data_IF_585923200075
#
_entry.id   IF_585923200075
#
_cell.length_a   1.000
_cell.length_b   1.000
_cell.length_c   1.000
_cell.angle_alpha   90.00
_cell.angle_beta   90.00
_cell.angle_gamma   90.00
#
_symmetry.space_group_name_H-M   'P 1'
#
loop_
_entity.id
_entity.type
_entity.pdbx_description
1 polymer ?
#
# COMPACT_ATOMS: atom_id res chain seq x y z
N UNK A 1 -13.20 32.27 -36.28
CA UNK A 1 -12.81 31.68 -34.14
C UNK A 1 -13.84 30.94 -33.60
N UNK A 2 -14.92 30.92 -33.78
CA UNK A 2 -16.04 29.94 -33.34
C UNK A 2 -15.34 28.15 -32.70
N UNK A 3 -14.16 27.94 -34.34
CA UNK A 3 -13.94 26.02 -34.24
C UNK A 3 -12.71 26.51 -33.03
N UNK A 4 -11.95 27.85 -32.91
CA UNK A 4 -11.02 27.33 -31.99
C UNK A 4 -11.43 26.99 -30.20
N UNK A 5 -12.41 28.03 -30.10
CA UNK A 5 -13.12 27.93 -28.71
C UNK A 5 -13.69 26.50 -28.52
N UNK A 6 -14.37 25.69 -29.18
CA UNK A 6 -14.55 24.64 -29.37
C UNK A 6 -13.49 23.34 -29.37
N UNK A 7 -12.29 23.49 -29.86
CA UNK A 7 -11.33 22.81 -30.17
C UNK A 7 -10.61 22.99 -28.72
N UNK A 8 -10.07 24.08 -28.05
CA UNK A 8 -9.45 24.37 -26.78
C UNK A 8 -10.55 23.97 -25.59
N UNK A 9 -12.38 24.15 -25.82
CA UNK A 9 -13.08 22.99 -24.85
C UNK A 9 -12.68 21.37 -24.74
N UNK A 10 -12.50 21.02 -25.94
CA UNK A 10 -12.72 18.85 -26.58
C UNK A 10 -10.90 19.23 -25.59
N UNK A 11 -9.95 19.84 -25.84
CA UNK A 11 -8.76 19.77 -25.01
C UNK A 11 -8.80 19.97 -23.42
N UNK A 12 -9.22 21.29 -23.15
CA UNK A 12 -9.29 20.97 -21.71
C UNK A 12 -10.54 19.69 -20.78
N UNK A 13 -11.52 19.39 -21.75
CA UNK A 13 -11.97 18.00 -21.30
C UNK A 13 -11.61 16.58 -21.24
N UNK A 14 -10.66 16.46 -22.21
CA UNK A 14 -9.61 15.67 -22.20
C UNK A 14 -8.57 15.55 -21.52
N UNK A 15 -8.04 16.55 -20.76
CA UNK A 15 -7.39 16.84 -19.89
C UNK A 15 -7.57 16.11 -18.49
N UNK A 16 -9.03 17.09 -18.14
CA UNK A 16 -9.41 16.53 -16.70
C UNK A 16 -10.04 14.59 -16.76
N UNK A 17 -10.36 14.26 -18.29
CA UNK A 17 -10.49 12.97 -17.90
C UNK A 17 -9.18 12.19 -18.18
N UNK A 18 -8.10 12.54 -18.15
CA UNK A 18 -6.45 11.81 -17.76
C UNK A 18 -6.27 12.34 -16.42
N UNK A 19 -6.23 13.12 -16.24
CA UNK A 19 -5.89 13.00 -14.17
C UNK A 19 -6.86 12.48 -13.43
N UNK A 20 -7.94 12.15 -13.69
CA UNK A 20 -8.90 11.49 -12.96
C UNK A 20 -8.67 9.60 -13.03
N UNK A 21 -7.92 9.13 -13.94
CA UNK A 21 -7.87 7.90 -14.04
C UNK A 21 -6.74 7.51 -12.91
N UNK A 22 -5.46 7.79 -12.85
CA UNK A 22 -4.22 7.87 -11.86
C UNK A 22 -4.77 7.59 -10.20
N UNK A 23 -5.98 8.45 -9.83
CA UNK A 23 -6.44 8.73 -8.44
C UNK A 23 -7.74 7.69 -8.53
N UNK A 24 -8.27 7.27 -9.70
CA UNK A 24 -8.99 6.36 -9.43
C UNK A 24 -8.31 4.92 -9.40
N UNK A 25 -7.04 4.49 -9.89
CA UNK A 25 -6.40 3.07 -9.47
C UNK A 25 -6.07 2.88 -8.03
N UNK A 26 -5.22 4.29 -7.66
CA UNK A 26 -4.64 4.05 -5.74
C UNK A 26 -6.18 4.03 -5.22
N UNK A 27 -7.28 4.84 -5.23
CA UNK A 27 -8.50 4.43 -4.58
C UNK A 27 -8.53 3.21 -4.29
N UNK A 28 -8.73 2.48 -5.35
CA UNK A 28 -9.34 1.24 -5.83
C UNK A 28 -8.44 0.33 -4.77
N UNK A 29 -6.84 0.61 -5.09
CA UNK A 29 -5.86 -0.44 -3.90
C UNK A 29 -6.15 -0.12 -2.76
N UNK A 30 -6.13 1.25 -1.82
CA UNK A 30 -6.74 1.49 -0.80
C UNK A 30 -7.92 0.71 -0.12
N UNK A 31 -8.75 0.98 -0.82
CA UNK A 31 -9.57 -0.07 -0.96
C UNK A 31 -9.72 -1.78 -0.83
N UNK A 32 -8.83 -2.17 -1.40
CA UNK A 32 -9.03 -3.46 -1.19
C UNK A 32 -7.94 -3.83 -0.03
N UNK A 33 -6.54 -2.67 0.23
CA UNK A 33 -6.12 -3.47 1.44
C UNK A 33 -7.61 -3.04 2.59
N UNK A 34 -8.03 -2.06 2.62
CA UNK A 34 -9.01 -1.84 3.89
C UNK A 34 -10.09 -3.32 3.83
N UNK A 35 -10.36 -3.94 2.48
CA UNK A 35 -11.18 -4.94 2.51
C UNK A 35 -10.64 -6.50 3.35
N UNK A 36 -9.72 -6.46 3.00
CA UNK A 36 -8.23 -8.04 3.51
C UNK A 36 -8.80 -7.22 4.89
N UNK A 37 -7.97 -5.66 5.36
CA UNK A 37 -7.90 -5.61 7.36
C UNK A 37 -9.55 -5.93 7.71
N UNK A 38 -10.31 -5.05 6.84
CA UNK A 38 -11.59 -5.79 7.78
C UNK A 38 -11.63 -7.47 7.43
N UNK A 39 -12.00 -8.34 6.73
CA UNK A 39 -11.71 -9.57 6.91
C UNK A 39 -11.19 -10.29 8.14
N UNK A 40 -9.93 -9.54 8.33
CA UNK A 40 -8.97 -9.97 9.25
C UNK A 40 -9.91 -9.45 11.05
N UNK A 41 -10.56 -8.74 11.09
CA UNK A 41 -11.15 -8.02 12.18
C UNK A 41 -10.23 -6.93 12.47
N UNK A 42 -9.79 -6.15 12.06
CA UNK A 42 -8.70 -4.98 11.89
C UNK A 42 -9.37 -4.17 11.03
N UNK A 43 -8.88 -2.31 11.38
CA UNK A 43 -9.26 -1.74 10.65
C UNK A 43 -8.26 -0.25 10.21
N UNK A 44 -8.08 -0.17 9.04
CA UNK A 44 -7.30 0.93 8.78
C UNK A 44 -8.26 2.21 8.08
N UNK A 45 -7.87 3.23 8.29
CA UNK A 45 -8.20 4.63 7.41
C UNK A 45 -7.16 4.72 6.62
N UNK A 46 -7.70 5.73 5.57
CA UNK A 46 -6.89 6.01 4.30
C UNK A 46 -6.06 6.87 4.49
N UNK A 47 -6.60 7.44 5.75
CA UNK A 47 -4.85 8.28 6.40
C UNK A 47 -3.76 8.03 6.51
N UNK A 48 -3.85 6.67 6.81
CA UNK A 48 -2.76 5.73 7.33
C UNK A 48 -2.11 4.97 6.12
N UNK A 49 -2.32 5.44 4.59
CA UNK A 49 -1.99 4.38 3.45
C UNK A 49 -1.45 5.59 2.40
N UNK A 50 -0.19 5.53 1.67
CA UNK A 50 -0.59 6.49 0.76
C UNK A 50 0.97 5.54 -0.39
N UNK A 51 1.00 6.35 -1.36
CA UNK A 51 2.27 5.75 -2.30
C UNK A 51 3.48 7.03 -1.67
N UNK A 52 4.43 6.48 -1.88
CA UNK A 52 5.52 7.39 -1.50
C UNK A 52 6.40 7.60 -3.22
N UNK A 53 7.05 8.19 -3.82
CA UNK A 53 7.79 8.51 -4.65
C UNK A 53 9.78 8.46 -3.97
N UNK A 54 10.22 7.21 -4.56
CA UNK A 54 12.11 7.48 -4.15
C UNK A 54 12.44 7.49 -5.70
N UNK A 55 13.13 8.37 -6.17
CA UNK A 55 13.45 8.27 -7.58
C UNK A 55 12.12 7.72 -8.58
N UNK A 56 13.00 6.79 -9.35
CA UNK A 56 11.77 6.05 -10.04
C UNK A 56 11.70 4.89 -9.38
N UNK A 57 11.72 4.66 -8.20
CA UNK A 57 10.43 3.83 -7.33
C UNK A 57 9.56 4.05 -6.58
N UNK A 58 7.88 3.77 -6.83
CA UNK A 58 6.83 3.98 -5.80
C UNK A 58 7.22 2.59 -4.53
N UNK A 59 6.49 2.87 -3.74
CA UNK A 59 6.58 2.52 -2.33
C UNK A 59 5.19 2.72 -1.94
N UNK A 60 4.79 1.45 -1.56
CA UNK A 60 3.12 1.78 -0.54
C UNK A 60 3.43 1.95 0.74
N UNK A 61 3.38 2.94 1.22
CA UNK A 61 3.52 3.09 2.92
C UNK A 61 1.81 3.10 3.86
N UNK A 62 1.71 2.20 4.50
CA UNK A 62 1.01 1.66 5.64
C UNK A 62 1.32 1.64 6.48
N UNK A 63 1.10 3.03 7.57
CA UNK A 63 1.37 2.89 9.19
C UNK A 63 -0.05 1.97 9.82
N UNK A 64 0.23 1.23 10.81
CA UNK A 64 -0.60 0.41 11.27
C UNK A 64 -0.43 0.53 13.08
N UNK A 65 -1.35 0.07 13.88
CA UNK A 65 -1.47 -0.04 15.36
C UNK A 65 -1.42 -0.88 15.52
N UNK A 66 -0.62 -1.49 16.64
CA UNK A 66 -0.26 -2.73 17.15
C UNK A 66 -0.02 -2.73 18.86
N UNK A 67 -0.40 -4.08 18.97
CA UNK A 67 -0.15 -4.67 20.72
C UNK A 67 0.96 -5.40 20.83
N UNK A 68 1.67 -5.51 21.62
CA UNK A 68 3.22 -6.07 21.78
C UNK A 68 2.75 -7.66 20.90
N UNK A 69 1.73 -8.22 21.76
CA UNK A 69 1.70 -9.64 21.44
C UNK A 69 1.17 -9.73 19.76
N UNK A 70 0.46 -8.70 19.30
CA UNK A 70 0.09 -8.67 17.62
C UNK A 70 0.78 -8.60 16.77
N UNK A 71 2.40 -8.03 17.01
CA UNK A 71 3.18 -7.15 16.23
C UNK A 71 3.27 -7.70 14.57
N UNK A 72 3.54 -9.61 15.10
CA UNK A 72 3.89 -10.42 14.04
C UNK A 72 2.97 -10.38 13.16
N UNK A 73 1.73 -10.76 13.86
CA UNK A 73 0.19 -10.92 12.83
C UNK A 73 -0.29 -9.60 12.09
N UNK A 74 -0.14 -8.34 12.39
CA UNK A 74 -0.55 -7.05 12.26
C UNK A 74 0.45 -6.86 11.04
N UNK A 75 1.53 -6.69 11.04
CA UNK A 75 2.47 -6.81 10.07
C UNK A 75 2.51 -7.90 8.74
N UNK A 76 2.28 -9.22 9.07
CA UNK A 76 1.98 -10.37 7.98
C UNK A 76 0.39 -10.07 7.73
N UNK A 77 -0.41 -9.24 8.34
CA UNK A 77 -1.78 -8.89 7.55
C UNK A 77 -1.27 -7.46 6.62
N UNK A 78 -0.67 -7.21 6.88
CA UNK A 78 -0.06 -5.62 6.17
C UNK A 78 0.29 -6.41 5.08
N UNK A 79 1.56 -6.96 4.99
CA UNK A 79 1.79 -7.61 3.51
C UNK A 79 1.17 -8.38 3.08
N UNK A 80 0.34 -9.26 3.36
CA UNK A 80 -0.86 -9.92 2.73
C UNK A 80 -1.38 -9.33 2.06
N UNK A 81 -2.10 -7.61 2.59
CA UNK A 81 -3.20 -7.30 2.38
C UNK A 81 -2.43 -6.10 0.71
N UNK A 82 -1.54 -5.92 1.09
CA UNK A 82 -0.96 -4.95 0.36
C UNK A 82 -0.26 -5.93 -1.55
N UNK A 83 0.35 -7.16 -1.08
CA UNK A 83 0.30 -7.95 -1.76
C UNK A 83 -0.95 -8.68 -2.72
N UNK A 84 -1.95 -8.47 -2.15
CA UNK A 84 -3.93 -8.70 -2.57
C UNK A 84 -4.34 -7.50 -3.59
N UNK A 85 -3.60 -6.54 -3.01
CA UNK A 85 -4.11 -5.19 -3.87
C UNK A 85 -2.94 -4.57 -4.75
N UNK A 86 -1.67 -5.17 -4.93
CA UNK A 86 -0.90 -5.13 -6.36
C UNK A 86 -1.18 -5.95 -7.20
N UNK A 87 -1.56 -7.36 -6.73
CA UNK A 87 -2.47 -8.57 -7.54
C UNK A 87 -3.27 -7.78 -8.22
N UNK A 88 -4.44 -6.91 -7.70
CA UNK A 88 -5.84 -6.48 -7.81
C UNK A 88 -5.82 -5.31 -8.91
N UNK A 89 -5.22 -4.59 -8.84
CA UNK A 89 -5.19 -2.70 -9.16
C UNK A 89 -3.86 -2.58 -9.93
N UNK A 90 -2.94 -3.70 -10.55
CA UNK A 90 -2.29 -3.38 -11.72
C UNK A 90 -1.05 -1.89 -11.61
N UNK A 91 -1.02 -1.68 -9.88
CA UNK A 91 -0.36 -0.55 -9.65
C UNK A 91 1.04 -0.83 -9.49
N UNK A 92 2.01 -0.04 -9.91
CA UNK A 92 3.17 -0.18 -10.05
C UNK A 92 3.99 0.13 -9.04
N UNK A 93 4.17 -0.70 -7.87
CA UNK A 93 4.59 -0.76 -6.99
C UNK A 93 5.62 -1.29 -6.59
N UNK A 94 6.85 -0.79 -6.51
CA UNK A 94 8.38 -1.55 -5.99
C UNK A 94 8.36 -2.08 -4.56
N UNK A 95 7.75 -1.62 -3.45
CA UNK A 95 8.01 -2.30 -2.47
C UNK A 95 6.78 -1.28 -1.41
N UNK A 96 6.38 -2.20 -0.12
CA UNK A 96 5.70 -2.19 1.02
C UNK A 96 6.55 -1.55 1.75
N UNK A 97 6.05 -0.87 3.00
CA UNK A 97 6.82 -0.26 3.97
C UNK A 97 5.67 -0.33 4.83
N UNK A 98 5.60 -0.59 5.97
CA UNK A 98 4.90 -1.27 6.94
C UNK A 98 5.43 -0.60 8.51
N UNK A 99 4.80 0.98 8.95
CA UNK A 99 4.99 1.72 10.34
C UNK A 99 3.44 0.83 11.28
N UNK A 100 4.66 0.06 12.41
CA UNK A 100 4.06 -0.53 13.39
C UNK A 100 4.02 0.93 14.55
N UNK A 101 3.26 1.16 15.01
CA UNK A 101 3.52 1.96 16.64
C UNK A 101 2.54 0.94 17.24
N UNK A 102 3.53 0.72 17.76
CA UNK A 102 3.09 -0.06 19.04
C UNK A 102 2.48 0.94 20.42
N UNK A 103 1.60 0.91 20.89
CA UNK A 103 0.94 1.95 21.87
C UNK A 103 1.11 1.43 23.07
N UNK A 104 2.10 2.38 24.23
CA UNK A 104 2.47 2.27 25.24
C UNK A 104 2.47 3.77 26.14
N UNK A 105 3.43 3.99 26.94
CA UNK A 105 4.06 4.71 27.50
C UNK A 105 4.72 6.11 26.96
N UNK A 106 5.65 5.38 26.03
CA UNK A 106 6.94 5.81 24.86
C UNK A 106 6.62 5.50 23.27
N UNK A 107 5.45 4.99 22.76
CA UNK A 107 4.98 5.05 21.50
C UNK A 107 6.68 3.89 21.24
N UNK A 108 6.97 3.39 21.32
CA UNK A 108 7.62 2.13 20.10
C UNK A 108 7.26 2.19 18.40
N UNK A 109 8.08 2.89 17.72
CA UNK A 109 7.60 2.76 16.05
C UNK A 109 8.78 1.79 15.51
N UNK A 110 8.20 1.01 14.90
CA UNK A 110 9.26 -0.26 14.30
C UNK A 110 8.70 -0.17 12.49
N UNK A 111 9.35 0.33 11.88
CA UNK A 111 9.65 0.52 10.09
C UNK A 111 9.85 -0.80 9.96
N UNK A 112 9.29 -1.73 9.03
CA UNK A 112 9.72 -2.91 8.32
C UNK A 112 9.46 -3.02 6.64
N UNK A 113 10.21 -3.06 6.01
CA UNK A 113 10.30 -3.16 4.48
C UNK A 113 10.04 -4.67 3.60
N UNK A 114 9.43 -4.30 2.32
CA UNK A 114 9.55 -5.86 1.77
C UNK A 114 9.17 -4.81 0.47
N UNK A 115 10.23 -6.27 -0.33
CA UNK A 115 9.76 -5.69 -1.99
C UNK A 115 8.77 -6.65 -2.33
N UNK A 116 8.40 -5.67 -3.50
CA UNK A 116 6.94 -6.33 -4.26
C UNK A 116 7.32 -8.48 -4.62
N UNK A 117 8.17 -8.39 -4.91
CA UNK A 117 8.47 -9.62 -5.34
C UNK A 117 8.84 -11.18 -4.27
N UNK A 118 8.68 -10.35 -3.25
CA UNK A 118 9.26 -11.09 -2.10
C UNK A 118 7.72 -11.18 -1.15
N UNK A 119 6.88 -10.16 -1.23
CA UNK A 119 5.78 -10.51 -0.97
C UNK A 119 4.81 -11.37 -1.88
N UNK A 120 5.12 -10.66 -3.04
CA UNK A 120 4.05 -11.85 -4.35
C UNK A 120 4.08 -13.55 -3.95
N UNK A 121 6.07 -13.71 -4.03
CA UNK A 121 6.32 -15.04 -3.31
C UNK A 121 6.01 -15.58 -2.34
N UNK A 122 5.59 -14.88 -1.43
CA UNK A 122 4.58 -15.51 0.00
C UNK A 122 3.05 -15.80 0.03
N UNK A 123 2.51 -14.19 -1.04
CA UNK A 123 1.23 -14.87 -1.38
C UNK A 123 1.15 -16.55 -2.69
N UNK A 124 1.79 -16.69 -3.10
CA UNK A 124 1.96 -17.78 -4.14
C UNK A 124 2.57 -18.75 -3.21
N UNK A 125 2.93 -18.94 -1.95
CA UNK A 125 3.22 -19.71 -1.09
C UNK A 125 5.12 -20.63 -1.96
N UNK A 126 5.20 -19.40 -2.36
CA UNK A 126 6.89 -20.02 -3.29
C UNK A 126 7.76 -19.97 -1.99
N UNK A 127 7.55 -18.88 -0.52
CA UNK A 127 8.52 -18.78 0.36
C UNK A 127 7.18 -19.15 1.45
N UNK A 128 8.07 -19.54 3.15
CA UNK A 128 6.87 -19.79 4.00
C UNK A 128 7.00 -18.33 4.76
N UNK A 129 6.41 -18.09 5.48
CA UNK A 129 5.95 -17.21 6.53
C UNK A 129 7.38 -16.92 7.51
N UNK A 130 8.27 -17.86 7.94
CA UNK A 130 9.38 -17.86 8.45
C UNK A 130 10.01 -17.44 7.43
N UNK A 131 10.79 -17.83 6.30
CA UNK A 131 11.74 -17.29 5.77
C UNK A 131 11.36 -15.99 5.46
N UNK A 132 10.09 -15.24 5.10
CA UNK A 132 9.89 -13.95 4.80
C UNK A 132 10.36 -13.32 5.87
N UNK A 133 9.66 -13.40 7.44
CA UNK A 133 10.16 -12.46 8.12
C UNK A 133 11.45 -12.61 8.67
N UNK A 134 12.06 -13.60 8.33
CA UNK A 134 13.78 -13.44 8.67
C UNK A 134 14.71 -12.78 7.73
N UNK A 135 13.95 -12.42 6.69
CA UNK A 135 14.74 -11.95 5.64
C UNK A 135 14.70 -10.18 6.13
N UNK A 136 13.63 -9.58 6.82
CA UNK A 136 13.07 -8.64 6.86
C UNK A 136 12.89 -7.74 8.08
N UNK A 137 13.36 -8.31 9.20
CA UNK A 137 12.91 -7.50 10.48
C UNK A 137 14.58 -6.88 10.50
N UNK A 138 14.70 -5.63 10.22
CA UNK A 138 16.04 -4.85 11.05
C UNK A 138 15.00 -3.80 11.98
N UNK A 139 15.53 -3.64 13.34
CA UNK A 139 15.20 -3.14 14.39
C UNK A 139 15.75 -1.47 14.33
N UNK A 140 15.35 -0.67 14.58
CA UNK A 140 15.66 0.60 14.32
C UNK A 140 15.67 1.33 15.67
#
# INVERSE_FOLDING_TARGET
MKNKRLINLSILLLVLLFSNATQANEFAFFNNVQKVFRTQGLHVSYDHMKFVQEGEKRHFMLTLESRRTDIDRVMLVGFYASGIAIQRTNENVDGVNISLTISRKDDERILISAKTKDILSLLNKKISTNQFVSSKVSWY
#
